data_IF_496180914000
#
_entry.id   IF_496180914000
#
_cell.length_a   1.000
_cell.length_b   1.000
_cell.length_c   1.000
_cell.angle_alpha   90.00
_cell.angle_beta   90.00
_cell.angle_gamma   90.00
#
_symmetry.space_group_name_H-M   'P 1'
#
loop_
_entity.id
_entity.type
_entity.pdbx_description
1 polymer ?
#
# COMPACT_ATOMS: atom_id res chain seq x y z
N UNK A 1 -17.24 52.59 -50.32
CA UNK A 1 -18.16 51.72 -49.75
C UNK A 1 -17.79 50.65 -49.88
N UNK A 2 -16.45 50.24 -49.24
CA UNK A 2 -15.85 48.83 -49.39
C UNK A 2 -15.58 48.17 -48.40
N UNK A 3 -16.27 47.07 -47.62
CA UNK A 3 -16.00 45.88 -46.90
C UNK A 3 -14.40 45.19 -47.01
N UNK A 4 -13.84 45.56 -45.43
CA UNK A 4 -12.59 44.79 -45.19
C UNK A 4 -13.42 44.07 -44.12
N UNK A 5 -13.71 42.87 -44.28
CA UNK A 5 -14.45 41.90 -43.41
C UNK A 5 -13.18 41.45 -42.36
N UNK A 6 -13.22 41.76 -41.15
CA UNK A 6 -12.51 41.53 -40.29
C UNK A 6 -11.99 40.08 -39.59
N UNK A 7 -11.55 38.86 -40.10
CA UNK A 7 -11.49 37.65 -39.52
C UNK A 7 -11.03 37.41 -38.50
N UNK A 8 -12.01 36.52 -37.83
CA UNK A 8 -11.90 36.10 -36.51
C UNK A 8 -10.30 35.38 -36.07
N UNK A 9 -9.76 35.68 -35.07
CA UNK A 9 -9.01 35.13 -34.17
C UNK A 9 -10.04 34.27 -32.71
N UNK A 10 -9.64 32.89 -33.25
CA UNK A 10 -10.72 32.15 -31.92
C UNK A 10 -9.26 31.58 -31.42
N UNK A 11 -9.11 32.03 -30.60
CA UNK A 11 -8.66 31.57 -28.91
C UNK A 11 -8.64 29.89 -28.62
N UNK A 12 -8.24 29.07 -29.52
CA UNK A 12 -8.91 27.23 -28.95
C UNK A 12 -7.43 27.69 -27.61
N UNK A 13 -7.94 27.73 -26.20
CA UNK A 13 -7.71 26.90 -25.36
C UNK A 13 -7.56 25.91 -25.52
N UNK A 14 -6.51 25.30 -25.60
CA UNK A 14 -6.21 24.07 -25.51
C UNK A 14 -6.11 24.02 -23.45
N UNK A 15 -7.27 23.36 -23.12
CA UNK A 15 -7.16 22.41 -21.96
C UNK A 15 -6.72 21.15 -22.22
N UNK A 16 -5.11 20.96 -22.05
CA UNK A 16 -5.13 19.72 -21.87
C UNK A 16 -5.45 18.95 -20.66
N UNK A 17 -6.73 18.07 -20.92
CA UNK A 17 -7.42 17.08 -19.50
C UNK A 17 -6.11 16.18 -20.00
N UNK A 18 -4.86 15.90 -19.02
CA UNK A 18 -3.93 14.76 -18.54
C UNK A 18 -4.86 13.53 -18.56
N UNK A 19 -5.45 13.04 -19.26
CA UNK A 19 -6.25 11.12 -18.95
C UNK A 19 -5.25 10.50 -17.97
N UNK A 20 -4.84 10.29 -17.21
CA UNK A 20 -3.89 10.08 -16.26
C UNK A 20 -4.60 8.48 -16.43
N UNK A 21 -4.01 7.36 -17.01
CA UNK A 21 -4.46 5.92 -17.15
C UNK A 21 -4.17 5.39 -15.71
N UNK A 22 -4.27 5.53 -14.10
CA UNK A 22 -3.67 5.24 -13.17
C UNK A 22 -4.32 3.49 -13.27
N UNK A 23 -3.19 3.27 -13.30
CA UNK A 23 -3.03 1.72 -13.02
C UNK A 23 -3.63 1.40 -11.27
N UNK A 24 -4.66 1.73 -11.48
CA UNK A 24 -5.31 2.00 -9.66
C UNK A 24 -5.51 0.29 -9.47
N UNK A 25 -4.54 0.46 -8.32
CA UNK A 25 -4.90 -0.87 -7.95
C UNK A 25 -6.21 -0.48 -6.46
N UNK A 26 -6.80 -1.26 -6.00
CA UNK A 26 -7.86 -0.92 -5.46
C UNK A 26 -7.39 -0.06 -3.96
N UNK A 27 -7.53 1.21 -3.27
CA UNK A 27 -6.82 1.79 -2.33
C UNK A 27 -5.52 2.40 -2.62
N UNK A 28 -4.71 2.16 -3.58
CA UNK A 28 -3.53 2.73 -4.05
C UNK A 28 -3.65 2.98 -4.92
N UNK A 29 -2.87 5.10 -5.54
CA UNK A 29 -2.77 5.72 -6.52
C UNK A 29 -1.37 5.69 -6.99
N UNK A 30 -0.74 5.09 -7.99
CA UNK A 30 0.83 5.74 -8.28
C UNK A 30 0.74 6.98 -8.06
N UNK A 31 2.00 8.00 -7.44
CA UNK A 31 2.52 8.89 -7.79
C UNK A 31 3.74 9.11 -7.90
N UNK A 32 4.40 10.39 -8.50
CA UNK A 32 5.44 10.63 -9.30
C UNK A 32 6.43 11.28 -8.09
N UNK A 33 7.34 10.87 -7.51
CA UNK A 33 8.36 11.55 -6.18
C UNK A 33 9.31 12.54 -7.26
N UNK A 34 10.41 12.38 -7.75
CA UNK A 34 11.75 13.46 -8.16
C UNK A 34 11.31 13.57 -9.75
N UNK A 35 10.57 12.60 -10.54
CA UNK A 35 10.98 12.92 -11.86
C UNK A 35 9.18 12.34 -12.33
N UNK A 36 8.94 13.56 -13.31
CA UNK A 36 7.53 13.14 -13.88
C UNK A 36 7.68 11.35 -15.25
N UNK A 37 6.62 11.11 -14.51
CA UNK A 37 6.45 9.55 -14.80
C UNK A 37 7.58 8.18 -14.22
N UNK A 38 7.90 8.67 -12.79
CA UNK A 38 8.85 8.32 -12.00
C UNK A 38 8.25 6.65 -11.69
N UNK A 39 6.98 7.20 -11.41
CA UNK A 39 5.82 6.20 -10.10
C UNK A 39 7.00 5.77 -9.04
N UNK A 40 7.49 6.75 -8.45
CA UNK A 40 8.16 5.84 -7.34
C UNK A 40 7.29 6.20 -5.83
N UNK A 41 6.70 6.35 -5.73
CA UNK A 41 5.68 6.73 -4.44
C UNK A 41 4.38 5.95 -4.94
N UNK A 42 3.51 6.19 -3.84
CA UNK A 42 2.00 5.84 -4.22
C UNK A 42 1.06 6.70 -2.96
N UNK A 43 -0.17 7.06 -3.45
CA UNK A 43 -1.17 7.30 -2.40
C UNK A 43 -1.95 5.96 -1.90
N UNK A 44 -1.75 6.17 -0.41
CA UNK A 44 -3.00 5.02 0.23
C UNK A 44 -4.14 5.51 0.70
N UNK A 45 -5.37 5.74 -0.59
CA UNK A 45 -6.47 6.86 -0.62
C UNK A 45 -7.38 6.51 0.98
N UNK A 46 -7.36 5.76 1.09
CA UNK A 46 -8.15 5.45 2.86
C UNK A 46 -7.14 6.35 3.76
N UNK A 47 -6.07 6.64 3.45
CA UNK A 47 -5.43 7.27 5.08
C UNK A 47 -5.22 8.47 4.43
N UNK A 48 -4.89 8.70 3.19
CA UNK A 48 -4.39 10.02 2.44
C UNK A 48 -2.66 10.22 2.34
N UNK A 49 -2.18 8.88 3.46
CA UNK A 49 -0.57 9.04 3.12
C UNK A 49 -0.17 8.66 1.35
N UNK A 50 1.36 9.56 1.69
CA UNK A 50 1.92 8.97 0.29
C UNK A 50 3.19 7.84 1.33
N UNK A 51 3.11 6.94 0.44
CA UNK A 51 4.54 6.13 0.63
C UNK A 51 5.27 5.89 -0.39
N UNK A 52 6.51 6.15 -0.07
CA UNK A 52 8.21 5.71 -0.86
C UNK A 52 8.22 3.93 -0.68
N UNK A 53 8.62 3.81 -2.24
CA UNK A 53 8.45 2.90 -3.08
C UNK A 53 9.94 2.27 -2.33
N UNK A 54 9.60 0.67 -1.87
CA UNK A 54 11.41 0.11 -0.93
C UNK A 54 12.35 0.00 -1.58
N UNK A 55 12.30 -0.01 -3.25
CA UNK A 55 13.32 0.24 -4.20
C UNK A 55 14.55 1.25 -3.65
N UNK A 56 13.60 2.29 -3.55
CA UNK A 56 14.81 4.09 -3.07
C UNK A 56 14.93 3.64 -2.02
N UNK A 57 15.27 2.54 -1.05
CA UNK A 57 15.84 2.36 0.52
C UNK A 57 16.06 1.23 0.34
N UNK A 58 16.32 0.34 -0.59
CA UNK A 58 16.86 -0.97 -0.33
C UNK A 58 18.26 -0.90 -0.10
N UNK A 59 18.86 -1.82 0.72
CA UNK A 59 19.96 -1.89 0.78
C UNK A 59 20.78 -0.54 1.85
N UNK A 60 19.51 0.13 2.36
CA UNK A 60 19.76 1.18 3.68
C UNK A 60 19.67 0.78 5.09
N UNK A 61 19.94 0.97 5.94
CA UNK A 61 19.86 0.47 7.50
C UNK A 61 18.61 2.04 8.16
N UNK A 62 17.86 1.42 8.64
CA UNK A 62 16.64 2.74 9.27
C UNK A 62 17.78 4.03 9.71
N UNK A 63 19.00 3.50 10.69
CA UNK A 63 20.14 4.41 11.18
C UNK A 63 20.17 5.13 9.76
N UNK A 64 20.99 4.77 8.87
CA UNK A 64 20.86 5.62 7.20
C UNK A 64 20.00 6.61 6.76
N UNK A 65 18.74 6.34 7.06
CA UNK A 65 18.10 6.60 6.24
C UNK A 65 17.31 7.71 6.96
N UNK A 66 17.60 7.90 8.51
CA UNK A 66 17.11 9.05 9.59
C UNK A 66 18.15 9.84 9.17
N UNK A 67 19.13 9.90 8.97
CA UNK A 67 20.29 10.83 8.79
C UNK A 67 19.64 11.81 7.57
N UNK A 68 19.36 11.33 6.65
CA UNK A 68 18.92 11.66 5.10
C UNK A 68 17.64 12.62 4.82
N UNK A 69 16.33 12.19 6.88
CA UNK A 69 15.52 12.86 6.54
C UNK A 69 14.93 14.37 6.69
N UNK A 70 16.32 14.74 7.11
CA UNK A 70 16.11 16.11 7.01
C UNK A 70 16.64 17.36 5.90
N UNK A 71 16.52 18.72 6.28
CA UNK A 71 16.41 19.75 5.08
C UNK A 71 17.82 19.76 4.20
N UNK A 72 17.32 19.23 2.86
CA UNK A 72 18.69 19.04 1.94
C UNK A 72 19.26 17.52 1.96
N UNK A 73 18.35 16.76 2.73
CA UNK A 73 18.86 14.92 3.02
C UNK A 73 18.22 14.19 1.78
N UNK A 74 18.01 12.98 1.15
CA UNK A 74 17.91 12.56 -0.10
C UNK A 74 16.58 12.14 0.30
N UNK A 75 15.80 12.42 1.70
CA UNK A 75 14.39 11.81 2.27
C UNK A 75 13.75 13.18 2.67
N UNK A 76 14.31 14.23 2.29
CA UNK A 76 13.51 15.43 3.17
C UNK A 76 12.26 15.41 2.35
N UNK A 77 11.27 15.63 3.39
CA UNK A 77 9.53 15.46 3.31
C UNK A 77 9.16 14.19 3.67
N UNK A 78 9.79 13.03 3.95
CA UNK A 78 9.25 11.75 4.25
C UNK A 78 10.11 11.42 5.97
N UNK A 79 9.31 10.52 6.45
CA UNK A 79 9.29 10.38 7.64
C UNK A 79 9.42 9.04 7.90
N UNK A 80 9.64 8.15 8.92
CA UNK A 80 9.68 7.08 9.57
C UNK A 80 8.11 6.91 9.89
N UNK A 81 7.63 5.65 9.04
CA UNK A 81 5.91 5.45 9.89
C UNK A 81 5.99 4.54 11.40
N UNK A 82 4.91 5.00 11.75
CA UNK A 82 4.57 4.06 13.01
C UNK A 82 4.38 2.65 12.81
N UNK A 83 3.99 1.70 13.49
CA UNK A 83 3.84 0.18 13.32
C UNK A 83 2.51 0.47 12.89
N UNK A 84 1.38 1.26 13.58
CA UNK A 84 0.24 1.27 13.07
C UNK A 84 -0.10 1.48 11.72
N UNK A 85 0.30 2.87 11.23
CA UNK A 85 0.81 3.29 9.60
C UNK A 85 1.12 1.74 9.13
N UNK A 86 2.17 1.21 8.79
CA UNK A 86 2.51 0.31 8.37
C UNK A 86 1.65 -0.75 8.06
N UNK A 87 0.80 -1.02 9.22
CA UNK A 87 0.02 -2.38 9.45
C UNK A 87 -1.83 -1.97 8.72
N UNK A 88 -1.59 -0.62 8.97
CA UNK A 88 -2.78 -0.21 8.10
C UNK A 88 -2.22 -0.60 6.30
N UNK A 89 -1.33 0.34 6.16
CA UNK A 89 -1.07 0.07 4.77
C UNK A 89 -1.05 -1.44 4.10
N UNK A 90 -0.46 -2.46 5.05
CA UNK A 90 -0.17 -3.55 4.32
C UNK A 90 -1.70 -4.60 4.61
N UNK A 91 -2.37 -4.42 5.79
CA UNK A 91 -3.56 -5.07 5.76
C UNK A 91 -4.09 -5.52 4.38
N UNK A 92 -4.74 -4.94 3.58
CA UNK A 92 -5.50 -5.51 2.77
C UNK A 92 -4.64 -6.66 1.93
N UNK A 93 -3.23 -6.24 1.69
CA UNK A 93 -2.27 -7.72 1.03
C UNK A 93 -2.41 -8.66 2.03
N UNK A 94 -1.99 -8.93 3.36
CA UNK A 94 -1.68 -9.58 4.11
C UNK A 94 -2.54 -9.94 5.51
N UNK A 95 -2.53 -8.89 6.16
CA UNK A 95 -3.35 -9.37 7.47
C UNK A 95 -4.95 -9.80 7.64
N UNK A 96 -5.49 -8.62 6.68
CA UNK A 96 -6.85 -8.95 5.57
C UNK A 96 -6.93 -10.89 5.49
N UNK A 97 -6.06 -11.35 5.59
CA UNK A 97 -5.77 -13.05 4.81
C UNK A 97 -5.79 -13.98 5.83
N UNK A 98 -5.58 -13.56 6.74
CA UNK A 98 -5.26 -14.20 7.80
C UNK A 98 -5.53 -13.83 9.38
N UNK A 99 -6.14 -13.05 9.28
CA UNK A 99 -6.55 -12.11 11.10
C UNK A 99 -5.37 -11.86 11.80
N UNK A 100 -4.60 -11.37 11.32
CA UNK A 100 -3.20 -10.94 12.26
C UNK A 100 -3.37 -9.30 13.34
N UNK A 101 -2.93 -9.28 14.21
CA UNK A 101 -2.76 -7.79 14.81
C UNK A 101 -1.37 -6.94 15.20
N UNK A 102 -1.77 -6.27 15.81
CA UNK A 102 -0.40 -5.19 15.31
C UNK A 102 0.55 -5.99 16.76
N UNK A 103 0.39 -6.32 17.28
CA UNK A 103 1.31 -6.54 18.43
C UNK A 103 1.74 -8.02 18.49
N UNK A 104 1.44 -9.02 17.42
CA UNK A 104 1.92 -10.32 16.94
C UNK A 104 3.07 -10.44 16.03
N UNK A 105 4.41 -10.85 15.99
CA UNK A 105 5.16 -11.20 15.14
C UNK A 105 4.60 -12.28 14.41
N UNK A 106 4.56 -12.17 12.78
CA UNK A 106 3.79 -13.18 12.11
C UNK A 106 4.49 -13.22 11.06
N UNK A 107 4.39 -14.91 11.01
CA UNK A 107 5.23 -15.35 9.27
C UNK A 107 4.49 -16.32 8.82
N UNK A 108 4.15 -16.12 7.52
CA UNK A 108 3.44 -17.87 6.88
C UNK A 108 3.92 -17.93 5.70
N UNK A 109 4.63 -18.90 5.18
CA UNK A 109 5.00 -19.78 3.95
C UNK A 109 3.58 -20.26 3.03
N UNK A 110 3.06 -20.52 2.21
CA UNK A 110 1.93 -20.87 1.18
C UNK A 110 2.72 -21.39 0.23
N UNK A 111 2.51 -23.10 -0.31
CA UNK A 111 2.09 -23.06 -1.89
C UNK A 111 1.26 -22.44 -2.11
N UNK A 112 1.35 -21.84 -4.20
CA UNK A 112 0.35 -20.94 -4.41
C UNK A 112 -0.31 -21.62 -5.24
N UNK A 113 0.03 -23.20 -5.54
CA UNK A 113 -0.09 -24.53 -6.34
C UNK A 113 0.07 -23.82 -7.85
N UNK A 114 -0.18 -22.41 -8.31
CA UNK A 114 -0.18 -22.15 -9.50
C UNK A 114 0.61 -21.03 -9.54
N UNK A 115 1.42 -20.26 -10.66
CA UNK A 115 2.48 -19.45 -11.22
C UNK A 115 1.03 -18.34 -10.94
N UNK A 116 0.14 -18.37 -11.63
CA UNK A 116 -0.72 -17.24 -11.51
C UNK A 116 -1.21 -16.99 -11.04
N UNK A 117 -1.85 -17.82 -9.65
CA UNK A 117 -1.95 -17.30 -8.18
C UNK A 117 -1.19 -16.99 -7.37
N UNK A 118 0.07 -17.14 -7.45
CA UNK A 118 1.28 -16.46 -6.75
C UNK A 118 1.40 -15.07 -7.04
N UNK A 119 1.36 -14.35 -8.58
CA UNK A 119 1.55 -13.23 -9.25
C UNK A 119 0.46 -12.64 -9.08
N UNK A 120 -1.21 -13.03 -8.77
CA UNK A 120 -2.30 -12.51 -8.52
C UNK A 120 -2.42 -11.87 -6.46
N UNK A 121 -1.07 -12.43 -5.78
CA UNK A 121 -1.11 -12.42 -4.39
C UNK A 121 0.02 -11.52 -4.39
N UNK A 122 1.47 -11.73 -5.57
CA UNK A 122 2.29 -11.06 -4.81
C UNK A 122 2.79 -9.28 -5.69
N UNK A 123 2.29 -9.47 -6.92
CA UNK A 123 2.29 -7.82 -7.82
C UNK A 123 1.29 -6.86 -7.36
N UNK A 124 0.58 -7.10 -6.79
CA UNK A 124 -0.27 -6.20 -6.10
C UNK A 124 0.45 -5.30 -5.01
N UNK A 125 0.95 -5.85 -4.01
CA UNK A 125 2.23 -5.21 -2.80
C UNK A 125 2.94 -5.05 -3.69
N UNK A 126 3.97 -5.44 -4.57
CA UNK A 126 5.04 -5.06 -5.10
C UNK A 126 4.39 -3.90 -6.06
N UNK A 127 3.80 -3.89 -6.70
CA UNK A 127 2.74 -2.43 -7.68
C UNK A 127 2.73 -1.44 -6.89
N UNK A 128 2.11 -1.49 -5.21
CA UNK A 128 2.10 -0.26 -4.20
C UNK A 128 3.54 -0.13 -3.39
N UNK A 129 4.53 -0.82 -2.94
CA UNK A 129 5.05 -0.82 -2.47
C UNK A 129 6.97 -0.74 -3.00
N UNK A 130 6.97 -1.62 -4.38
CA UNK A 130 7.89 -1.50 -5.06
C UNK A 130 8.77 -2.74 -4.46
N UNK A 131 10.08 -3.06 -5.60
CA UNK A 131 10.74 -4.12 -5.50
C UNK A 131 11.60 -4.01 -5.01
N UNK A 132 12.16 -4.78 -3.92
CA UNK A 132 13.71 -4.72 -2.82
C UNK A 132 14.71 -5.67 -3.78
N UNK A 133 16.27 -5.22 -4.67
CA UNK A 133 17.05 -6.15 -4.83
C UNK A 133 15.80 -6.47 -6.27
N UNK A 134 16.84 -6.29 -7.24
CA UNK A 134 16.79 -6.16 -9.00
C UNK A 134 17.65 -7.54 -9.36
N UNK A 135 18.79 -7.75 -8.36
CA UNK A 135 19.63 -9.18 -8.41
C UNK A 135 19.11 -10.53 -7.82
N UNK A 136 18.51 -10.82 -8.41
CA UNK A 136 18.45 -12.45 -8.61
C UNK A 136 19.27 -12.94 -9.88
N UNK A 137 20.76 -13.22 -9.31
CA UNK A 137 21.48 -13.95 -10.51
C UNK A 137 20.78 -15.17 -11.78
N UNK A 138 21.40 -14.54 -13.23
CA UNK A 138 20.80 -15.63 -14.03
C UNK A 138 21.24 -17.23 -13.74
N UNK A 139 20.81 -17.61 -13.16
CA UNK A 139 21.13 -19.06 -13.74
C UNK A 139 19.72 -19.95 -14.44
N UNK A 140 19.97 -19.93 -15.75
CA UNK A 140 18.98 -21.05 -16.42
C UNK A 140 18.30 -22.13 -16.06
N UNK A 141 18.57 -22.73 -14.87
CA UNK A 141 18.28 -23.51 -14.12
C UNK A 141 17.71 -23.47 -12.31
N UNK A 142 17.99 -22.30 -12.36
CA UNK A 142 17.35 -22.06 -10.67
C UNK A 142 16.29 -21.10 -10.51
N UNK A 143 15.74 -21.75 -9.02
CA UNK A 143 14.54 -20.53 -8.39
C UNK A 143 14.94 -18.88 -8.49
N UNK A 144 13.95 -18.62 -8.65
CA UNK A 144 14.01 -17.06 -8.48
C UNK A 144 13.53 -16.61 -7.16
N UNK A 145 13.96 -15.67 -6.18
CA UNK A 145 13.51 -15.05 -5.65
C UNK A 145 13.26 -13.66 -5.48
N UNK A 146 11.81 -13.03 -5.53
CA UNK A 146 11.38 -11.57 -5.51
C UNK A 146 10.88 -11.00 -4.18
N UNK A 147 11.36 -9.64 -3.93
CA UNK A 147 11.29 -9.49 -2.46
C UNK A 147 10.68 -7.68 -2.77
N UNK A 148 9.23 -7.78 -1.59
CA UNK A 148 8.87 -6.67 -1.60
C UNK A 148 8.46 -6.49 -0.10
N UNK A 149 9.23 -5.92 0.51
CA UNK A 149 9.49 -6.16 2.32
C UNK A 149 10.37 -5.05 2.67
N UNK A 150 9.66 -4.34 3.79
CA UNK A 150 10.09 -3.05 4.52
C UNK A 150 10.55 -3.38 5.88
N UNK A 151 11.59 -2.78 6.29
CA UNK A 151 11.52 -2.68 7.45
C UNK A 151 11.05 -1.20 8.30
N UNK A 152 10.83 -1.51 9.56
CA UNK A 152 9.80 -0.36 10.17
C UNK A 152 10.65 -0.41 11.48
N UNK A 153 10.22 0.94 12.51
CA UNK A 153 10.75 0.94 14.22
C UNK A 153 9.49 0.15 14.81
N UNK A 154 9.84 -0.67 15.59
CA UNK A 154 8.89 -1.37 16.47
C UNK A 154 8.36 0.43 17.56
N UNK A 155 7.24 1.32 17.25
CA UNK A 155 7.13 1.89 18.27
C UNK A 155 5.89 1.94 19.49
N UNK A 156 5.45 0.86 18.90
CA UNK A 156 4.35 -0.23 20.27
C UNK A 156 4.67 0.29 21.35
N UNK A 157 4.02 1.15 21.98
CA UNK A 157 3.98 1.11 23.82
C UNK A 157 3.83 -0.75 24.26
N UNK A 158 4.84 -1.10 25.34
CA UNK A 158 4.63 -2.32 25.50
C UNK A 158 4.42 -3.89 24.85
N UNK A 159 5.05 -3.43 23.75
CA UNK A 159 4.66 -4.68 22.81
C UNK A 159 6.30 -5.57 23.29
N UNK A 160 6.31 -6.41 23.28
CA UNK A 160 7.52 -7.71 23.64
C UNK A 160 8.59 -7.82 22.09
N UNK A 161 7.85 -7.43 21.26
CA UNK A 161 8.58 -7.62 20.23
C UNK A 161 10.11 -6.96 20.16
N UNK A 162 11.10 -6.97 19.45
CA UNK A 162 11.98 -6.24 18.71
C UNK A 162 12.06 -5.53 18.37
N UNK A 163 13.07 -3.74 18.02
CA UNK A 163 12.99 -2.42 18.65
C UNK A 163 12.85 -2.30 16.30
N UNK A 164 12.80 -3.31 16.11
CA UNK A 164 12.67 -3.38 14.41
C UNK A 164 11.98 -4.63 13.56
N UNK A 165 11.15 -4.48 13.20
CA UNK A 165 9.87 -5.38 12.40
C UNK A 165 10.24 -5.53 11.06
N UNK A 166 9.69 -6.31 10.65
CA UNK A 166 9.25 -6.25 9.08
C UNK A 166 8.31 -6.92 8.41
N UNK A 167 7.46 -6.33 7.04
CA UNK A 167 6.41 -6.40 6.97
C UNK A 167 6.84 -5.91 4.84
N UNK A 168 6.04 -7.59 4.77
CA UNK A 168 5.73 -7.59 3.35
C UNK A 168 5.93 -9.11 2.81
N UNK A 169 6.01 -9.20 1.52
CA UNK A 169 6.24 -10.07 1.04
C UNK A 169 7.68 -10.87 -0.03
N UNK A 170 7.50 -12.42 0.21
CA UNK A 170 8.85 -12.65 -0.49
C UNK A 170 8.02 -13.88 -1.41
N UNK A 171 8.12 -13.71 -2.60
CA UNK A 171 8.07 -14.68 -3.65
C UNK A 171 8.84 -15.28 -4.15
N UNK A 172 8.59 -16.76 -3.82
CA UNK A 172 9.64 -17.75 -4.54
C UNK A 172 8.85 -18.72 -5.82
N UNK A 173 9.79 -18.54 -7.11
CA UNK A 173 9.53 -19.09 -7.97
C UNK A 173 10.28 -20.49 -7.82
N UNK A 174 9.83 -21.25 -8.38
CA UNK A 174 10.35 -23.18 -8.67
C UNK A 174 10.52 -23.40 -10.00
N UNK A 175 11.40 -24.61 -10.30
CA UNK A 175 11.19 -25.14 -11.36
C UNK A 175 10.08 -25.99 -12.19
N UNK A 176 9.18 -26.24 -10.95
CA UNK A 176 7.59 -26.60 -11.31
C UNK A 176 6.46 -25.32 -10.61
N UNK A 177 5.90 -25.08 -11.51
CA UNK A 177 5.22 -24.28 -10.69
C UNK A 177 4.28 -24.77 -9.38
N UNK A 178 4.10 -25.74 -9.37
CA UNK A 178 3.40 -26.91 -7.90
C UNK A 178 4.27 -26.51 -6.93
N UNK A 179 5.55 -25.63 -6.88
CA UNK A 179 6.56 -25.61 -5.53
C UNK A 179 6.96 -24.28 -5.18
N UNK A 180 6.15 -23.58 -6.57
CA UNK A 180 6.02 -21.70 -5.96
C UNK A 180 5.62 -21.65 -4.83
N UNK A 181 6.30 -20.73 -3.90
CA UNK A 181 6.08 -20.41 -2.25
C UNK A 181 5.91 -19.00 -2.23
N UNK A 182 4.98 -18.46 -1.47
CA UNK A 182 4.50 -17.18 -1.44
C UNK A 182 4.85 -17.17 0.14
N UNK A 183 5.90 -16.14 0.77
CA UNK A 183 5.89 -15.89 2.39
C UNK A 183 5.30 -14.70 2.07
N UNK A 184 4.47 -14.69 3.68
CA UNK A 184 3.80 -13.43 4.09
C UNK A 184 4.69 -13.08 5.05
N UNK A 185 5.07 -11.80 6.02
CA UNK A 185 5.30 -11.45 7.02
C UNK A 185 4.61 -9.83 7.53
N UNK A 186 4.33 -10.14 8.87
CA UNK A 186 3.68 -8.61 9.49
C UNK A 186 3.79 -8.80 10.44
N UNK A 187 4.38 -7.44 10.80
CA UNK A 187 5.05 -7.23 12.54
C UNK A 187 6.14 -8.39 12.34
N UNK A 188 7.08 -8.68 11.62
CA UNK A 188 7.52 -9.74 11.77
C UNK A 188 8.79 -9.13 12.68
N UNK A 189 9.02 -10.00 13.65
CA UNK A 189 10.51 -10.22 14.57
C UNK A 189 11.46 -10.66 14.06
N UNK A 190 12.38 -10.67 13.19
CA UNK A 190 13.40 -11.36 13.01
C UNK A 190 14.55 -11.11 13.79
N UNK A 191 14.74 -10.25 14.96
CA UNK A 191 15.74 -9.62 15.94
C UNK A 191 16.40 -8.80 14.65
N UNK A 192 16.34 -7.92 14.38
CA UNK A 192 16.63 -6.68 13.03
C UNK A 192 16.61 -5.47 14.76
N UNK A 193 17.67 -5.08 14.05
CA UNK A 193 18.14 -3.55 14.69
C UNK A 193 18.21 -2.28 13.37
N UNK A 194 18.37 -1.03 13.89
CA UNK A 194 18.36 -0.16 13.08
C UNK A 194 19.44 0.17 12.09
N UNK A 195 20.81 -0.60 12.61
CA UNK A 195 21.66 -0.15 11.72
C UNK A 195 21.91 -1.80 10.67
N UNK A 196 21.08 -2.55 11.17
CA UNK A 196 20.92 -3.77 9.74
C UNK A 196 20.69 -3.63 8.52
N UNK A 197 21.26 -4.07 7.64
CA UNK A 197 21.15 -3.33 5.85
C UNK A 197 21.52 -4.62 5.36
N UNK A 198 20.36 -4.85 4.45
CA UNK A 198 20.37 -5.68 3.17
C UNK A 198 19.65 -5.54 2.04
N UNK A 199 20.67 -6.20 1.04
CA UNK A 199 19.32 -5.58 -0.48
C UNK A 199 18.27 -6.11 -0.30
N UNK A 200 17.91 -7.28 0.08
CA UNK A 200 16.79 -7.74 0.15
C UNK A 200 15.37 -7.10 1.03
N UNK A 201 15.54 -6.07 1.45
CA UNK A 201 14.89 -5.31 2.69
C UNK A 201 15.09 -3.30 2.32
N UNK A 202 13.77 -2.91 1.82
CA UNK A 202 13.88 -1.45 2.49
C UNK A 202 13.51 -0.99 3.68
N UNK A 203 13.38 0.28 3.43
CA UNK A 203 12.94 1.28 4.80
C UNK A 203 11.80 1.47 4.55
N UNK A 204 10.45 1.09 5.37
CA UNK A 204 9.26 2.00 5.00
C UNK A 204 9.70 3.77 5.38
N UNK A 205 8.74 4.47 4.41
CA UNK A 205 8.70 6.12 4.66
C UNK A 205 7.09 6.14 3.96
N UNK A 206 6.67 7.38 4.86
CA UNK A 206 5.54 7.68 4.68
C UNK A 206 5.72 9.51 4.86
N UNK A 207 4.71 10.15 4.24
CA UNK A 207 4.26 11.07 4.10
C UNK A 207 3.40 11.79 4.76
N UNK A 208 2.61 12.76 5.29
CA UNK A 208 1.74 13.06 5.40
C UNK A 208 0.97 13.88 4.24
N UNK A 209 1.70 13.93 3.20
CA UNK A 209 1.31 14.83 1.99
C UNK A 209 2.16 16.09 1.71
N UNK A 210 2.71 16.72 0.42
CA UNK A 210 3.57 17.17 -0.09
C UNK A 210 4.98 16.94 -0.71
N UNK A 211 5.43 15.24 -0.31
CA UNK A 211 6.51 14.66 -0.74
C UNK A 211 6.37 14.40 -1.80
N UNK A 212 5.59 14.11 -2.60
CA UNK A 212 5.52 13.50 -4.37
C UNK A 212 5.31 15.27 -5.57
N UNK A 213 5.47 14.91 -6.16
CA UNK A 213 5.45 15.74 -7.49
C UNK A 213 3.82 16.16 -7.68
N UNK A 214 3.06 14.93 -7.67
CA UNK A 214 1.64 14.93 -7.80
C UNK A 214 0.41 14.91 -6.34
N UNK A 215 1.61 15.39 -5.43
CA UNK A 215 0.79 15.81 -3.81
C UNK A 215 0.05 17.03 -3.97
N UNK A 216 -1.26 16.64 -4.31
CA UNK A 216 -2.65 16.79 -4.28
C UNK A 216 -2.36 17.71 -2.66
N UNK A 217 -2.49 19.11 -2.38
CA UNK A 217 -2.61 19.83 -1.36
C UNK A 217 -3.98 19.51 -0.51
N UNK A 218 -4.02 18.45 0.08
CA UNK A 218 -5.42 18.08 1.28
C UNK A 218 -5.65 19.00 1.87
N UNK A 219 -6.10 20.26 1.16
CA UNK A 219 -6.71 21.03 2.70
C UNK A 219 -8.07 20.39 2.94
N UNK A 220 -7.32 19.81 4.57
CA UNK A 220 -8.66 19.30 5.45
C UNK A 220 -9.38 20.70 5.91
N UNK A 221 -10.75 20.53 4.99
CA UNK A 221 -11.18 21.69 5.58
C UNK A 221 -11.50 21.63 7.53
N UNK A 222 -11.24 22.57 8.01
CA UNK A 222 -11.69 22.76 9.47
C UNK A 222 -13.28 22.76 9.20
N UNK A 223 -13.66 21.64 10.50
CA UNK A 223 -14.72 21.12 10.65
C UNK A 223 -15.81 22.54 10.73
N UNK A 224 -16.14 23.02 9.93
CA UNK A 224 -17.01 23.70 9.94
C UNK A 224 -18.33 22.92 9.93
N UNK A 225 -18.88 23.59 11.43
CA UNK A 225 -20.17 22.47 12.14
C UNK A 225 -21.88 22.81 11.24
N UNK A 226 -21.19 22.94 10.11
CA UNK A 226 -22.47 23.22 9.15
C UNK A 226 -22.63 22.17 7.70
N UNK A 227 -21.80 21.14 7.93
CA UNK A 227 -21.30 20.09 6.91
C UNK A 227 -22.03 18.62 6.86
N UNK A 228 -22.38 18.13 8.30
CA UNK A 228 -22.58 17.01 8.34
C UNK A 228 -23.32 16.48 7.73
N UNK A 229 -22.94 16.16 6.23
CA UNK A 229 -23.56 15.14 5.11
C UNK A 229 -23.09 15.42 3.65
N UNK A 230 -22.46 14.27 3.39
CA UNK A 230 -22.30 13.35 2.44
C UNK A 230 -20.80 12.42 1.76
N UNK A 231 -20.42 11.56 2.97
CA UNK A 231 -19.62 10.28 2.66
C UNK A 231 -20.09 9.13 3.30
N UNK A 232 -21.24 9.13 2.81
CA UNK A 232 -21.85 7.75 3.79
C UNK A 232 -22.85 6.99 2.63
N UNK A 233 -22.20 6.59 1.61
CA UNK A 233 -23.11 5.63 0.52
C UNK A 233 -22.21 5.00 -0.34
N UNK A 234 -21.61 3.91 0.47
CA UNK A 234 -20.88 3.14 -0.40
C UNK A 234 -20.78 1.68 0.68
N UNK A 235 -21.95 1.05 1.29
CA UNK A 235 -22.19 -0.28 2.27
C UNK A 235 -23.18 -0.18 2.84
N UNK A 236 -24.27 -0.86 1.67
CA UNK A 236 -25.40 -1.24 1.93
C UNK A 236 -26.11 -2.09 0.86
N UNK A 237 -25.35 -3.38 0.30
CA UNK A 237 -25.94 -3.74 -0.63
C UNK A 237 -26.32 -5.46 -0.12
N UNK A 238 -26.71 -6.25 1.00
CA UNK A 238 -26.94 -7.18 1.36
C UNK A 238 -28.34 -7.71 2.05
N UNK A 239 -29.31 -7.88 0.99
CA UNK A 239 -30.34 -8.66 2.11
C UNK A 239 -30.87 -8.66 3.34
N UNK A 240 -32.05 -7.82 3.10
CA UNK A 240 -33.19 -8.25 4.12
C UNK A 240 -34.23 -8.79 3.60
N UNK A 241 -34.52 -10.59 3.77
CA UNK A 241 -35.34 -11.09 3.42
C UNK A 241 -35.98 -11.75 5.04
N UNK A 242 -36.56 -10.65 5.92
CA UNK A 242 -37.78 -11.29 6.32
C UNK A 242 -38.48 -12.45 6.13
N UNK A 243 -38.15 -13.30 7.05
CA UNK A 243 -39.50 -14.36 7.29
C UNK A 243 -39.96 -14.02 7.95
N UNK A 244 -41.17 -13.67 7.70
CA UNK A 244 -42.61 -13.57 8.49
C UNK A 244 -43.06 -14.81 9.57
N UNK A 245 -42.08 -15.10 10.78
CA UNK A 245 -42.86 -15.77 11.90
C UNK A 245 -44.54 -15.61 12.10
N UNK A 246 -45.13 -16.52 11.24
CA UNK A 246 -46.45 -16.22 12.13
C UNK A 246 -46.88 -17.06 13.39
N UNK A 247 -46.84 -16.74 14.44
CA UNK A 247 -47.28 -17.80 15.44
C UNK A 247 -48.08 -18.12 15.41
N UNK A 248 -48.31 -19.93 15.53
CA UNK A 248 -49.37 -20.82 15.69
C UNK A 248 -50.48 -20.61 17.54
N UNK A 249 -51.44 -20.43 17.25
CA UNK A 249 -52.27 -20.38 17.86
C UNK A 249 -52.83 -21.99 18.25
N UNK A 250 -52.16 -22.38 19.50
CA UNK A 250 -52.58 -23.92 19.77
C UNK A 250 -53.86 -23.96 20.73
N UNK A 251 -55.05 -24.48 19.87
CA UNK A 251 -55.67 -24.97 20.99
C UNK A 251 -55.73 -25.81 21.51
N UNK A 252 -55.40 -26.02 23.17
CA UNK A 252 -55.82 -27.19 23.85
C UNK A 252 -56.94 -27.85 24.19
N UNK A 253 -57.50 -28.77 23.25
CA UNK A 253 -58.85 -29.66 23.53
C UNK A 253 -58.20 -30.74 24.64
N UNK A 254 -58.52 -30.06 25.64
CA UNK A 254 -58.86 -31.14 26.71
C UNK A 254 -60.37 -31.64 27.17
N UNK A 255 -60.06 -33.24 26.74
CA UNK A 255 -61.81 -34.23 26.93
C UNK A 255 -63.11 -33.20 27.92
#
# INVERSE_FOLDING_TARGET
MDKLTIKAKRFILLGAAFLFLSNAEAGFINLDWRVEGDNQAVLHEETGKEWLKLNNTDSLSIAQVRDELGVGGLFEGWRLPTAEEVFVATSPFISSRFGNSLDESFTRTIATGTRGNANRLYFPFENAFGRTQLNGGQSLISSRSFFSRGLFVNDVEGSSLGPVLLSGLNYQNARRQADDRLAYHDNFDGGYTETFTNATFGVFLVSDGGATLNSVAVNVPEPDISGIAMLGFMGLLLVSRKRVFKPKLWKRNIK
#
